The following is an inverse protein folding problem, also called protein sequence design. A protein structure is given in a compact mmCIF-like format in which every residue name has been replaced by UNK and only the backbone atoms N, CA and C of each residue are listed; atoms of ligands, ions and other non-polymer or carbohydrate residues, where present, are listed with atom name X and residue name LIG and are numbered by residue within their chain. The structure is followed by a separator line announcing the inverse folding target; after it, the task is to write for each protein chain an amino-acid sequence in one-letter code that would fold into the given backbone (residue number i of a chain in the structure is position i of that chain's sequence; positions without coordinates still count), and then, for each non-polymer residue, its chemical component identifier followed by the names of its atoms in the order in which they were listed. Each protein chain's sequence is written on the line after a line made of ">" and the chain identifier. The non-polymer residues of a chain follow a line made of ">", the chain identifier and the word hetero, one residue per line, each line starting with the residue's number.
data_IF_593466094572
#
_entry.id   IF_593466094572
#
_cell.length_a   1.000
_cell.length_b   1.000
_cell.length_c   1.000
_cell.angle_alpha   90.00
_cell.angle_beta   90.00
_cell.angle_gamma   90.00
#
_symmetry.space_group_name_H-M   'P 1'
#
loop_
_entity.id
_entity.type
_entity.pdbx_description
1 polymer ?
#
# COMPACT_ATOMS: atom_id res chain seq x y z
N UNK A 1 10.59 48.31 14.88
CA UNK A 1 11.16 47.20 15.28
C UNK A 1 10.50 45.79 14.28
N UNK A 2 11.03 45.97 12.96
CA UNK A 2 10.30 44.84 12.01
C UNK A 2 11.21 43.81 12.37
N UNK A 3 11.41 42.75 12.49
CA UNK A 3 11.39 41.18 12.69
C UNK A 3 10.89 40.66 11.27
N UNK A 4 11.70 40.87 10.22
CA UNK A 4 11.70 40.02 9.41
C UNK A 4 11.77 38.41 9.25
N UNK A 5 10.57 37.84 9.38
CA UNK A 5 10.39 35.99 9.93
C UNK A 5 10.54 35.57 8.53
N UNK A 6 11.91 35.01 8.16
CA UNK A 6 11.94 34.01 6.60
C UNK A 6 11.32 33.18 6.91
N UNK A 7 10.25 32.90 5.63
CA UNK A 7 9.44 32.04 5.63
C UNK A 7 10.47 31.12 5.18
N UNK A 8 10.64 30.06 5.77
CA UNK A 8 10.96 28.89 5.51
C UNK A 8 10.33 27.71 4.45
N UNK A 9 9.88 27.32 3.82
CA UNK A 9 9.50 26.54 2.93
C UNK A 9 10.34 25.16 3.03
N UNK A 10 9.84 24.49 3.69
CA UNK A 10 10.23 22.82 3.89
C UNK A 10 10.28 22.27 2.81
N UNK A 11 10.62 22.15 1.61
CA UNK A 11 10.47 21.45 0.49
C UNK A 11 11.65 19.91 0.94
N UNK A 12 10.60 19.21 1.10
CA UNK A 12 11.20 17.92 1.36
C UNK A 12 11.41 17.16 0.02
N UNK A 13 12.79 18.06 0.01
CA UNK A 13 13.74 17.29 -1.47
C UNK A 13 13.77 15.54 -1.71
N UNK A 14 13.16 15.16 -2.88
CA UNK A 14 13.07 13.95 -3.12
C UNK A 14 14.25 13.73 -3.31
N UNK A 15 14.87 12.73 -2.22
CA UNK A 15 16.12 12.68 -1.98
C UNK A 15 16.64 11.62 -3.11
N UNK A 16 17.37 11.98 -3.50
CA UNK A 16 18.27 11.09 -4.92
C UNK A 16 18.03 10.05 -4.51
N UNK A 17 17.78 8.98 -5.28
CA UNK A 17 17.84 7.86 -5.58
C UNK A 17 19.02 6.97 -5.13
N UNK A 18 19.44 6.09 -3.52
CA UNK A 18 20.45 6.09 -3.10
C UNK A 18 21.03 4.79 -4.46
N UNK A 19 22.64 5.12 -4.53
CA UNK A 19 23.27 4.49 -5.40
C UNK A 19 23.94 2.83 -4.87
N UNK A 20 23.91 3.01 -3.45
CA UNK A 20 24.00 1.36 -3.35
C UNK A 20 22.59 0.07 -3.35
N UNK A 21 21.66 1.24 -2.94
CA UNK A 21 19.86 0.62 -3.22
C UNK A 21 19.66 0.33 -4.87
N UNK A 22 20.28 0.99 -5.84
CA UNK A 22 20.25 0.76 -7.21
C UNK A 22 20.86 -0.38 -7.77
N UNK A 23 22.62 -0.51 -6.33
CA UNK A 23 23.01 -1.64 -7.33
C UNK A 23 22.48 -3.03 -7.09
N UNK A 24 21.85 -3.22 -5.10
CA UNK A 24 21.42 -4.10 -5.27
C UNK A 24 19.74 -4.50 -6.15
N UNK A 25 19.08 -3.48 -6.05
CA UNK A 25 17.93 -3.70 -7.46
C UNK A 25 17.98 -4.24 -8.32
N UNK A 26 18.89 -3.59 -9.00
CA UNK A 26 20.08 -4.12 -10.65
C UNK A 26 19.99 -5.47 -10.27
N UNK A 27 20.96 -6.34 -9.46
CA UNK A 27 21.61 -7.15 -8.80
C UNK A 27 20.19 -8.38 -8.76
N UNK A 28 19.09 -7.85 -8.24
CA UNK A 28 17.88 -8.22 -7.91
C UNK A 28 17.13 -8.97 -9.19
N UNK A 29 17.16 -7.39 -9.96
CA UNK A 29 16.06 -8.07 -11.24
C UNK A 29 17.17 -8.62 -12.45
N UNK A 30 18.36 -8.95 -12.49
CA UNK A 30 19.04 -9.43 -13.14
C UNK A 30 18.62 -11.31 -12.94
N UNK A 31 18.92 -11.85 -11.15
CA UNK A 31 18.64 -13.00 -11.26
C UNK A 31 17.35 -13.06 -11.19
N UNK A 32 16.13 -12.50 -11.22
CA UNK A 32 14.73 -12.48 -11.50
C UNK A 32 14.25 -12.83 -12.77
N UNK A 33 15.49 -12.37 -13.77
CA UNK A 33 15.47 -12.87 -15.20
C UNK A 33 15.62 -14.00 -15.42
N UNK A 34 17.03 -14.24 -14.81
CA UNK A 34 17.73 -15.52 -15.03
C UNK A 34 16.98 -16.69 -14.27
N UNK A 35 16.24 -16.98 -13.20
CA UNK A 35 15.45 -17.29 -12.85
C UNK A 35 14.38 -17.41 -13.86
N UNK A 36 13.63 -16.94 -14.52
CA UNK A 36 12.33 -16.88 -15.79
C UNK A 36 13.07 -17.68 -16.52
N UNK A 37 13.98 -17.62 -17.10
CA UNK A 37 15.07 -18.72 -18.03
C UNK A 37 15.03 -20.05 -17.30
N UNK A 38 15.40 -20.16 -16.03
CA UNK A 38 15.73 -21.65 -15.39
C UNK A 38 14.37 -21.94 -14.22
N UNK A 39 13.37 -21.94 -14.39
CA UNK A 39 12.70 -22.33 -13.31
C UNK A 39 12.96 -22.92 -12.28
N UNK A 40 13.64 -24.09 -12.70
CA UNK A 40 14.17 -25.52 -11.72
C UNK A 40 15.11 -25.12 -10.75
N UNK A 41 15.92 -23.88 -10.93
CA UNK A 41 17.30 -23.42 -10.26
C UNK A 41 17.06 -23.49 -9.06
N UNK A 42 17.21 -24.17 -7.77
CA UNK A 42 16.97 -23.71 -6.40
C UNK A 42 17.93 -22.99 -6.10
N UNK A 43 19.20 -22.28 -6.39
CA UNK A 43 20.00 -21.77 -6.40
C UNK A 43 20.25 -20.42 -6.55
N UNK A 44 19.37 -20.14 -8.03
CA UNK A 44 18.71 -19.18 -7.99
C UNK A 44 17.62 -18.10 -7.27
N UNK A 45 17.18 -19.07 -7.07
CA UNK A 45 15.74 -18.76 -5.97
C UNK A 45 16.64 -18.02 -4.91
N UNK A 46 17.28 -19.24 -4.20
CA UNK A 46 17.99 -19.13 -2.83
C UNK A 46 18.40 -17.44 -2.71
N UNK A 47 19.43 -17.23 -3.68
CA UNK A 47 20.13 -16.34 -4.02
C UNK A 47 19.68 -15.01 -4.09
N UNK A 48 18.32 -15.19 -4.82
CA UNK A 48 17.02 -14.20 -4.74
C UNK A 48 16.48 -13.47 -3.34
N UNK A 49 16.19 -14.79 -2.72
CA UNK A 49 15.94 -14.54 -0.85
C UNK A 49 16.74 -13.46 -0.10
N UNK A 50 18.14 -14.64 -0.49
CA UNK A 50 19.00 -13.58 0.07
C UNK A 50 19.47 -12.17 -0.18
N UNK A 51 19.51 -11.67 -1.47
CA UNK A 51 19.18 -10.48 -1.85
C UNK A 51 18.17 -9.53 -1.01
N UNK A 52 16.91 -10.52 -1.33
CA UNK A 52 15.66 -9.72 -0.89
C UNK A 52 16.17 -9.53 0.79
N UNK A 53 16.43 -10.31 1.29
CA UNK A 53 16.97 -10.10 3.08
C UNK A 53 17.99 -9.02 3.05
N UNK A 54 18.45 -8.69 2.06
CA UNK A 54 19.40 -7.60 2.28
C UNK A 54 19.32 -6.07 2.15
N UNK A 55 18.17 -6.41 0.69
CA UNK A 55 17.38 -5.07 0.26
C UNK A 55 16.48 -4.06 1.61
N UNK A 56 16.06 -5.26 2.14
CA UNK A 56 15.02 -5.00 3.75
C UNK A 56 16.04 -4.30 4.28
N UNK A 57 17.13 -5.55 5.01
CA UNK A 57 17.81 -4.71 6.15
C UNK A 57 18.56 -3.37 5.98
N UNK A 58 18.93 -3.20 4.18
CA UNK A 58 19.47 -1.90 3.69
C UNK A 58 18.40 -0.77 3.91
N UNK A 59 17.07 -1.14 3.66
CA UNK A 59 16.12 -0.58 3.39
C UNK A 59 15.92 -0.01 4.66
N UNK A 60 15.83 -0.20 5.83
CA UNK A 60 15.60 -0.45 7.16
C UNK A 60 16.34 0.87 7.42
N UNK A 61 17.58 0.50 7.35
CA UNK A 61 18.78 1.44 8.08
C UNK A 61 18.76 2.64 6.94
N UNK A 62 18.56 2.86 6.12
CA UNK A 62 18.46 3.84 5.39
C UNK A 62 17.18 4.54 5.64
N UNK A 63 16.26 4.36 5.83
CA UNK A 63 14.92 4.58 6.00
C UNK A 63 15.20 5.15 7.93
N UNK A 64 15.83 4.50 8.10
CA UNK A 64 16.17 5.50 9.92
C UNK A 64 16.92 6.48 10.08
N UNK A 65 18.11 6.55 8.69
CA UNK A 65 19.00 7.85 8.92
C UNK A 65 18.38 8.92 8.16
N UNK A 66 17.16 8.48 7.17
CA UNK A 66 17.15 9.72 6.29
C UNK A 66 15.82 10.21 7.50
N UNK A 67 15.18 9.12 8.17
CA UNK A 67 14.46 10.05 9.49
C UNK A 67 15.07 10.90 10.24
N UNK A 68 16.10 10.45 10.87
CA UNK A 68 17.06 11.04 11.76
C UNK A 68 17.78 12.25 10.88
N UNK A 69 18.22 12.48 9.91
CA UNK A 69 18.42 13.44 9.13
C UNK A 69 17.19 14.44 8.93
N UNK A 70 16.27 14.16 8.74
CA UNK A 70 14.83 14.81 8.59
C UNK A 70 14.68 15.39 10.25
N UNK A 71 14.39 14.70 11.02
CA UNK A 71 14.47 14.95 12.30
C UNK A 71 15.54 16.61 12.42
N UNK A 72 16.37 16.07 12.38
CA UNK A 72 18.08 17.05 12.91
C UNK A 72 17.19 18.16 11.89
N UNK A 73 17.07 18.55 10.96
CA UNK A 73 16.37 19.36 9.77
C UNK A 73 15.21 20.30 10.56
N UNK A 74 14.16 19.68 11.07
CA UNK A 74 13.40 19.79 12.14
C UNK A 74 13.66 20.62 12.94
N UNK A 75 14.65 20.26 13.92
CA UNK A 75 15.28 20.96 15.10
C UNK A 75 16.00 21.94 14.88
N UNK A 76 15.98 22.26 13.54
CA UNK A 76 16.46 23.91 13.02
C UNK A 76 15.57 24.81 13.08
N UNK A 77 14.18 24.09 12.51
CA UNK A 77 12.61 25.05 12.28
C UNK A 77 11.84 24.86 13.18
N UNK A 78 12.09 24.42 13.91
CA UNK A 78 10.88 24.23 15.40
C UNK A 78 9.88 24.74 15.59
N UNK A 79 10.56 26.80 15.05
CA UNK A 79 9.31 27.95 15.17
C UNK A 79 8.71 27.77 13.92
N UNK A 80 9.03 27.03 12.90
CA UNK A 80 8.09 27.64 11.85
C UNK A 80 6.86 26.33 11.58
N UNK A 81 5.39 27.34 10.85
CA UNK A 81 4.67 26.64 10.55
C UNK A 81 4.14 25.40 9.87
N UNK A 82 5.58 25.35 9.40
CA UNK A 82 5.57 24.19 8.21
C UNK A 82 5.84 22.66 9.39
N UNK A 83 6.71 22.68 10.24
CA UNK A 83 7.40 21.67 10.87
C UNK A 83 6.19 21.39 12.18
N UNK A 84 5.25 22.36 12.39
CA UNK A 84 4.14 21.91 12.90
C UNK A 84 3.01 21.49 12.33
N UNK A 85 2.82 21.95 10.70
CA UNK A 85 1.75 21.47 9.98
C UNK A 85 2.00 19.66 9.68
N UNK A 86 3.55 19.66 8.99
CA UNK A 86 3.94 18.18 9.58
C UNK A 86 3.84 17.12 10.39
N UNK A 87 3.82 17.98 11.91
CA UNK A 87 3.66 16.99 13.28
C UNK A 87 2.03 16.76 13.30
N UNK A 88 1.26 17.66 12.91
CA UNK A 88 0.26 17.53 12.68
C UNK A 88 -0.40 16.74 11.81
N UNK A 89 0.20 16.45 10.71
CA UNK A 89 0.03 15.50 9.41
C UNK A 89 0.26 14.06 10.20
N UNK A 90 1.43 13.61 10.69
CA UNK A 90 1.84 12.77 11.73
C UNK A 90 1.14 12.29 12.63
N UNK A 91 0.62 13.05 13.41
CA UNK A 91 -0.21 12.59 14.68
C UNK A 91 -1.91 11.95 14.07
N UNK A 92 -1.69 12.17 12.93
CA UNK A 92 -3.16 12.14 12.60
C UNK A 92 -4.59 13.06 12.69
N UNK A 93 -4.19 14.14 13.18
CA UNK A 93 -5.29 15.10 13.89
C UNK A 93 -5.60 16.29 12.38
N UNK A 94 -5.13 16.05 11.58
CA UNK A 94 -5.90 16.00 10.28
C UNK A 94 -5.90 14.90 9.41
N UNK A 95 -6.97 14.61 9.21
CA UNK A 95 -7.51 13.59 8.06
C UNK A 95 -6.89 13.89 6.80
N UNK A 96 -6.17 13.68 6.65
CA UNK A 96 -5.75 13.49 5.10
C UNK A 96 -6.83 13.14 4.48
N UNK A 97 -7.94 14.22 4.02
CA UNK A 97 -8.85 14.29 2.68
C UNK A 97 -8.36 14.12 2.00
N UNK A 98 -7.76 13.23 1.01
CA UNK A 98 -7.62 13.07 -0.05
C UNK A 98 -7.87 14.39 -1.26
N UNK A 99 -7.01 14.95 -1.84
CA UNK A 99 -7.36 16.21 -2.72
C UNK A 99 -8.76 15.75 -3.47
N UNK A 100 -8.73 14.34 -4.08
CA UNK A 100 -9.60 13.86 -4.97
C UNK A 100 -11.06 13.76 -3.92
N UNK A 101 -11.20 13.63 -2.75
CA UNK A 101 -12.24 13.88 -1.53
C UNK A 101 -12.70 14.89 -1.54
N UNK A 102 -11.81 15.89 -1.41
CA UNK A 102 -12.22 16.79 -0.95
C UNK A 102 -12.39 18.05 -1.98
N UNK A 103 -12.23 17.72 -3.69
CA UNK A 103 -13.17 17.95 -4.91
C UNK A 103 -14.13 17.35 -4.83
N UNK A 104 -14.51 16.33 -4.74
CA UNK A 104 -15.77 15.29 -4.83
C UNK A 104 -16.62 16.17 -3.90
N UNK A 105 -16.11 16.39 -2.45
CA UNK A 105 -17.34 16.74 -1.65
C UNK A 105 -17.62 18.49 -2.04
N UNK A 106 -16.98 19.23 -2.85
CA UNK A 106 -17.57 20.54 -2.53
C UNK A 106 -18.24 20.81 -4.21
N UNK A 107 -17.83 19.80 -5.22
CA UNK A 107 -18.28 20.22 -6.75
C UNK A 107 -19.61 19.15 -7.26
N UNK A 108 -20.29 18.09 -6.57
CA UNK A 108 -20.80 17.10 -6.31
C UNK A 108 -22.00 16.71 -5.52
N UNK A 109 -23.51 16.73 -5.91
CA UNK A 109 -24.26 16.65 -5.20
C UNK A 109 -24.05 14.91 -4.49
N UNK A 110 -25.01 14.78 -3.23
CA UNK A 110 -24.30 13.84 -2.32
C UNK A 110 -24.53 12.70 -3.13
N UNK A 111 -25.66 12.29 -3.68
CA UNK A 111 -25.95 11.17 -4.40
C UNK A 111 -24.92 10.51 -5.70
N UNK A 112 -24.26 11.70 -6.39
CA UNK A 112 -23.16 11.10 -6.96
C UNK A 112 -21.69 11.53 -6.62
N UNK A 113 -21.31 11.57 -5.43
CA UNK A 113 -20.18 11.47 -4.80
C UNK A 113 -19.97 9.89 -4.24
N UNK A 114 -21.40 9.25 -3.89
CA UNK A 114 -21.51 7.97 -3.24
C UNK A 114 -21.14 6.73 -4.49
N UNK A 115 -21.72 7.18 -6.08
CA UNK A 115 -20.97 6.73 -6.78
C UNK A 115 -19.81 6.40 -7.57
N UNK A 116 -19.28 7.82 -7.04
CA UNK A 116 -18.11 8.10 -7.93
C UNK A 116 -17.20 7.18 -6.79
N UNK A 117 -17.02 7.70 -5.34
CA UNK A 117 -16.65 6.64 -4.34
C UNK A 117 -16.50 5.32 -3.95
N UNK A 118 -17.98 4.44 -4.78
CA UNK A 118 -17.99 3.16 -5.33
C UNK A 118 -17.27 2.93 -6.09
N UNK A 119 -17.22 3.74 -7.26
CA UNK A 119 -16.51 2.91 -8.57
C UNK A 119 -14.99 3.16 -8.35
N UNK A 120 -14.30 4.14 -7.38
CA UNK A 120 -13.10 4.21 -7.31
C UNK A 120 -12.94 3.30 -5.91
N UNK A 121 -13.33 2.59 -5.31
CA UNK A 121 -13.05 1.82 -3.98
C UNK A 121 -13.15 0.40 -4.11
N UNK A 122 -14.50 0.31 -4.88
CA UNK A 122 -15.03 -0.69 -4.86
C UNK A 122 -15.01 -1.15 -6.23
N UNK A 123 -14.52 -2.72 -5.97
CA UNK A 123 -14.32 -3.46 -7.52
C UNK A 123 -15.79 -3.48 -8.12
N UNK A 124 -16.00 -3.41 -9.21
CA UNK A 124 -17.15 -3.89 -9.76
C UNK A 124 -17.93 -5.28 -9.87
N UNK A 125 -18.87 -5.19 -9.28
CA UNK A 125 -19.86 -6.44 -8.72
C UNK A 125 -19.15 -7.84 -9.72
N UNK A 126 -18.34 -8.52 -9.93
CA UNK A 126 -18.48 -9.68 -10.69
C UNK A 126 -19.19 -10.47 -10.41
N UNK A 127 -20.72 -10.39 -10.88
CA UNK A 127 -21.57 -11.20 -11.12
C UNK A 127 -21.29 -11.81 -12.26
N UNK A 128 -20.39 -13.28 -12.31
CA UNK A 128 -20.67 -14.43 -12.86
C UNK A 128 -21.63 -14.83 -13.91
N UNK A 129 -21.52 -14.14 -15.22
CA UNK A 129 -22.95 -15.13 -15.83
C UNK A 129 -22.62 -16.42 -16.34
N UNK A 130 -22.95 -17.29 -15.02
CA UNK A 130 -22.44 -18.81 -15.46
C UNK A 130 -23.43 -19.26 -16.36
N UNK A 131 -22.62 -19.86 -17.59
CA UNK A 131 -23.35 -20.90 -17.85
C UNK A 131 -24.62 -21.69 -17.34
N UNK A 132 -26.00 -21.93 -17.72
CA UNK A 132 -26.99 -22.73 -17.26
C UNK A 132 -26.91 -24.13 -16.77
N UNK A 133 -26.57 -24.58 -15.74
CA UNK A 133 -26.27 -26.13 -15.18
C UNK A 133 -27.02 -27.04 -16.20
N UNK A 134 -26.41 -27.54 -17.04
CA UNK A 134 -26.77 -28.91 -18.07
C UNK A 134 -26.32 -30.50 -17.68
N UNK A 135 -26.06 -30.29 -16.08
CA UNK A 135 -26.00 -31.30 -15.35
C UNK A 135 -27.95 -32.32 -15.16
N UNK A 136 -28.01 -33.57 -14.84
CA UNK A 136 -28.77 -34.32 -13.98
C UNK A 136 -29.07 -33.82 -12.90
N UNK A 137 -30.21 -33.39 -12.24
CA UNK A 137 -30.72 -32.80 -10.99
C UNK A 137 -30.78 -33.95 -10.27
N UNK A 138 -30.09 -33.30 -8.78
CA UNK A 138 -29.79 -34.55 -8.32
C UNK A 138 -30.68 -33.88 -6.84
N UNK A 139 -31.52 -34.28 -6.63
CA UNK A 139 -32.92 -34.38 -5.81
C UNK A 139 -32.02 -34.42 -4.09
N UNK A 140 -31.19 -35.68 -3.76
CA UNK A 140 -30.38 -36.17 -2.83
C UNK A 140 -29.52 -34.96 -2.50
N UNK A 141 -28.88 -34.15 -3.50
CA UNK A 141 -27.97 -33.09 -3.00
C UNK A 141 -28.83 -31.57 -2.64
N UNK A 142 -29.19 -31.39 -3.68
CA UNK A 142 -30.58 -29.97 -3.53
C UNK A 142 -31.61 -29.72 -2.70
N UNK A 143 -31.54 -31.03 -1.65
CA UNK A 143 -32.36 -30.67 -0.79
C UNK A 143 -31.77 -29.67 0.29
N UNK A 144 -32.55 -28.77 1.30
CA UNK A 144 -32.04 -27.91 2.26
C UNK A 144 -31.43 -29.13 3.08
N UNK A 145 -30.60 -28.94 3.97
CA UNK A 145 -29.74 -29.88 4.73
C UNK A 145 -30.06 -29.59 6.55
N UNK A 146 -29.85 -30.99 6.99
CA UNK A 146 -30.35 -31.12 7.87
C UNK A 146 -30.04 -30.78 9.49
N UNK A 147 -30.60 -30.13 10.52
CA UNK A 147 -30.05 -30.13 11.70
C UNK A 147 -29.07 -31.07 11.95
N UNK A 148 -29.35 -32.41 11.62
CA UNK A 148 -28.90 -33.45 12.44
C UNK A 148 -27.23 -33.66 11.11
N UNK A 149 -27.24 -33.11 10.36
CA UNK A 149 -26.05 -33.54 9.24
C UNK A 149 -25.04 -32.26 9.77
N UNK A 150 -25.60 -31.11 9.92
CA UNK A 150 -24.84 -29.94 10.51
C UNK A 150 -24.07 -30.35 11.92
N UNK A 151 -24.87 -31.07 12.44
CA UNK A 151 -24.33 -31.74 13.60
C UNK A 151 -23.49 -32.56 13.62
N UNK A 152 -23.29 -33.48 12.75
CA UNK A 152 -22.78 -34.72 12.54
C UNK A 152 -21.14 -33.94 11.99
N UNK A 153 -21.45 -32.85 11.06
CA UNK A 153 -20.16 -32.27 10.29
C UNK A 153 -19.74 -31.70 11.05
N UNK A 154 -19.51 -30.72 12.70
CA UNK A 154 -19.32 -30.08 13.46
C UNK A 154 -18.24 -31.08 14.78
N UNK A 155 -19.03 -31.92 14.56
CA UNK A 155 -18.51 -33.02 15.58
C UNK A 155 -16.84 -34.01 15.19
N UNK A 156 -16.57 -33.44 14.10
CA UNK A 156 -15.19 -34.03 13.68
C UNK A 156 -13.98 -33.21 13.59
#
# INVERSE_FOLDING_TARGET
>A
MTSCSRRARIQLAIPDPDPHFLRLWRRHQRLKRALRSQPHNVQLSFRIDALRAEIIAYGTSLEHSRWNTLCDGLDSALYSRSTWSLFRSLLGTKPAVAPTLAKALTQETPSDVFENLKSLYLPPSLTPSYPDYLGEANPDLDHPFTLRELEASLAT
#
